data_IF_201419305477
#
_entry.id   IF_201419305477
#
_cell.length_a   1.000
_cell.length_b   1.000
_cell.length_c   1.000
_cell.angle_alpha   90.00
_cell.angle_beta   90.00
_cell.angle_gamma   90.00
#
_symmetry.space_group_name_H-M   'P 1'
#
loop_
_entity.id
_entity.type
_entity.pdbx_description
1 polymer ?
#
# COMPACT_ATOMS: atom_id res chain seq x y z
N UNK A 1 0.15 -21.95 0.40
CA UNK A 1 0.70 -21.01 1.10
C UNK A 1 -0.54 -21.06 2.22
N UNK A 2 -0.57 -20.66 3.27
CA UNK A 2 -1.40 -21.28 4.21
C UNK A 2 -3.01 -19.60 4.49
N UNK A 3 -3.81 -20.37 4.85
CA UNK A 3 -4.73 -19.22 4.99
C UNK A 3 -4.69 -18.29 5.18
N UNK A 4 -3.90 -18.44 6.92
CA UNK A 4 -3.19 -16.93 7.42
C UNK A 4 -2.50 -15.99 6.63
N UNK A 5 -1.67 -16.61 5.87
CA UNK A 5 -0.62 -15.67 4.82
C UNK A 5 -1.48 -14.99 3.73
N UNK A 6 -2.56 -15.41 3.16
CA UNK A 6 -2.98 -15.50 2.31
C UNK A 6 -3.95 -13.86 2.82
N UNK A 7 -4.76 -14.34 3.72
CA UNK A 7 -5.68 -13.01 4.34
C UNK A 7 -4.76 -11.89 4.47
N UNK A 8 -3.35 -12.15 5.07
CA UNK A 8 -2.49 -10.86 5.41
C UNK A 8 -2.79 -10.08 4.13
N UNK A 9 -2.13 -10.78 3.43
CA UNK A 9 -1.42 -10.10 1.52
C UNK A 9 -3.09 -9.70 1.14
N UNK A 10 -4.41 -10.50 1.19
CA UNK A 10 -5.75 -9.57 1.22
C UNK A 10 -5.60 -8.68 1.62
N UNK A 11 -5.66 -8.07 2.71
CA UNK A 11 -5.75 -7.03 3.59
C UNK A 11 -4.98 -6.30 3.29
N UNK A 12 -3.21 -6.16 2.93
CA UNK A 12 -2.63 -4.93 2.49
C UNK A 12 -2.76 -4.90 1.15
N UNK A 13 -3.11 -5.92 -0.09
CA UNK A 13 -3.57 -5.15 -1.25
C UNK A 13 -5.08 -4.39 -1.38
N UNK A 14 -5.81 -4.79 -0.49
CA UNK A 14 -7.13 -3.61 -0.23
C UNK A 14 -7.08 -2.70 0.35
N UNK A 15 -5.64 -2.62 1.33
CA UNK A 15 -4.98 -0.93 1.77
C UNK A 15 -4.44 -0.35 0.63
N UNK A 16 -3.80 -0.97 0.19
CA UNK A 16 -3.20 -0.07 -1.46
C UNK A 16 -4.61 0.36 -2.14
N UNK A 17 -5.35 -0.69 -2.61
CA UNK A 17 -6.73 -0.06 -3.44
C UNK A 17 -6.95 1.07 -2.46
N UNK A 18 -6.96 1.69 -1.79
CA UNK A 18 -7.59 2.78 -1.05
C UNK A 18 -7.16 4.29 -0.95
N UNK A 19 -5.89 3.76 -0.98
CA UNK A 19 -4.90 5.07 -1.80
C UNK A 19 -5.73 6.01 -3.23
N UNK A 20 -6.38 6.90 -2.93
CA UNK A 20 -7.00 7.64 -4.02
C UNK A 20 -6.01 7.86 -5.13
N UNK A 21 -6.58 8.26 -6.48
CA UNK A 21 -5.93 8.52 -7.55
C UNK A 21 -5.40 10.10 -7.25
N UNK A 22 -3.90 10.70 -7.29
CA UNK A 22 -3.44 11.45 -7.34
C UNK A 22 -2.71 11.72 -5.53
N UNK A 23 -2.73 10.71 -4.95
CA UNK A 23 -2.52 10.27 -3.51
C UNK A 23 -1.43 9.27 -3.84
N UNK A 24 -0.58 9.29 -2.80
CA UNK A 24 0.98 8.71 -2.64
C UNK A 24 0.75 7.73 -0.81
N UNK A 25 0.94 6.67 -0.72
CA UNK A 25 1.36 6.28 0.98
C UNK A 25 2.76 5.65 0.56
N UNK A 26 3.63 5.53 1.68
CA UNK A 26 4.33 4.96 2.01
C UNK A 26 4.30 3.50 2.16
N UNK A 27 5.57 2.50 2.23
CA UNK A 27 5.34 1.04 2.99
C UNK A 27 4.98 1.26 4.09
N UNK A 28 5.54 2.04 4.51
CA UNK A 28 5.32 2.19 6.75
C UNK A 28 3.80 2.84 6.70
N UNK A 29 3.23 4.04 6.04
CA UNK A 29 1.89 3.86 5.83
C UNK A 29 1.11 2.92 5.96
N UNK A 30 1.23 2.30 5.29
CA UNK A 30 0.44 1.01 5.01
C UNK A 30 0.67 -0.22 6.26
N UNK A 31 1.65 -0.12 6.48
CA UNK A 31 2.02 -1.21 7.38
C UNK A 31 1.29 -0.74 8.83
N UNK A 32 1.42 0.52 8.97
CA UNK A 32 0.60 1.42 10.00
C UNK A 32 -0.43 0.77 9.97
N UNK A 33 -1.48 0.85 9.20
CA UNK A 33 -2.93 0.61 9.20
C UNK A 33 -2.98 -0.69 9.11
N UNK A 34 -2.17 -1.68 8.55
CA UNK A 34 -2.18 -3.25 8.32
C UNK A 34 -2.02 -3.91 9.75
N UNK A 35 -1.52 -3.13 10.88
CA UNK A 35 -0.53 -3.82 11.68
C UNK A 35 0.53 -4.49 11.55
N UNK A 36 1.56 -4.41 10.48
CA UNK A 36 2.62 -5.31 9.92
C UNK A 36 4.05 -4.39 9.85
N UNK A 37 4.98 -4.94 9.30
CA UNK A 37 6.16 -3.65 9.06
C UNK A 37 6.33 -3.06 7.91
N UNK A 38 6.88 -2.43 7.60
CA UNK A 38 7.23 -1.97 6.35
C UNK A 38 7.82 -2.88 5.23
N UNK A 39 8.77 -3.92 5.79
CA UNK A 39 9.29 -4.65 5.06
C UNK A 39 8.40 -6.02 4.12
N UNK A 40 7.83 -5.95 5.35
CA UNK A 40 6.27 -7.17 5.51
C UNK A 40 5.34 -6.35 3.74
N UNK A 41 5.33 -5.19 3.91
CA UNK A 41 4.80 -4.57 3.22
C UNK A 41 5.11 -4.60 1.54
N UNK A 42 6.61 -4.59 2.02
CA UNK A 42 7.45 -4.04 0.45
C UNK A 42 7.58 -5.45 0.14
N UNK A 43 7.98 -6.76 0.41
CA UNK A 43 7.43 -7.73 -0.07
C UNK A 43 6.29 -8.76 -1.21
N UNK A 44 5.26 -7.79 -0.13
CA UNK A 44 3.59 -8.28 -0.65
C UNK A 44 3.96 -7.87 -1.91
N UNK A 45 4.16 -6.13 -1.76
CA UNK A 45 4.02 -5.76 -3.41
C UNK A 45 4.99 -6.01 -4.59
N UNK A 46 5.64 -6.24 -3.85
CA UNK A 46 7.06 -7.11 -4.65
C UNK A 46 6.64 -8.36 -5.35
N UNK A 47 5.81 -9.16 -4.46
CA UNK A 47 5.54 -10.56 -5.10
C UNK A 47 4.12 -10.59 -5.49
N UNK A 48 2.94 -9.31 -5.16
CA UNK A 48 1.53 -9.87 -5.36
C UNK A 48 1.33 -8.60 -6.15
N UNK A 49 1.72 -7.03 -5.72
CA UNK A 49 1.17 -5.68 -6.10
C UNK A 49 1.21 -5.30 -7.40
N UNK A 50 1.42 -5.98 -8.52
CA UNK A 50 0.89 -5.77 -10.20
C UNK A 50 -0.15 -5.44 -10.23
N UNK A 51 -1.41 -6.21 -9.67
CA UNK A 51 -2.67 -5.68 -10.50
C UNK A 51 -3.31 -4.27 -9.51
N UNK A 52 -2.83 -4.32 -8.54
CA UNK A 52 -3.45 -2.82 -7.57
C UNK A 52 -2.54 -1.26 -8.18
N UNK A 53 -2.94 -0.39 -7.31
CA UNK A 53 -2.43 1.13 -7.82
C UNK A 53 -0.98 0.83 -6.93
N UNK A 54 -0.03 0.25 -7.68
CA UNK A 54 1.32 -0.14 -6.77
C UNK A 54 2.24 1.51 -6.92
N UNK A 55 1.99 2.54 -8.10
CA UNK A 55 2.57 3.57 -8.48
C UNK A 55 2.24 5.10 -7.27
N UNK A 56 1.09 4.54 -6.83
CA UNK A 56 1.18 5.32 -5.18
C UNK A 56 1.57 4.98 -4.14
N UNK A 57 2.56 3.71 -3.78
CA UNK A 57 3.22 3.18 -3.00
C UNK A 57 5.04 3.42 -2.95
N UNK A 58 5.30 4.67 -2.29
CA UNK A 58 6.74 4.59 -2.39
C UNK A 58 7.42 4.21 -1.03
N UNK A 59 8.77 4.87 -0.87
CA UNK A 59 9.38 4.60 0.44
C UNK A 59 8.64 6.54 1.51
N UNK A 60 9.27 6.49 2.25
CA UNK A 60 9.17 7.84 3.38
C UNK A 60 9.48 9.02 2.17
N UNK A 61 10.49 9.08 1.49
CA UNK A 61 11.08 10.10 0.82
C UNK A 61 10.00 10.50 -0.48
N UNK A 62 9.37 9.53 -0.54
CA UNK A 62 7.98 9.46 -2.08
C UNK A 62 9.02 8.88 -3.00
N UNK A 63 9.93 7.99 -2.80
CA UNK A 63 10.42 7.45 -4.29
C UNK A 63 10.34 5.77 -4.30
N UNK A 64 9.84 5.82 -5.20
CA UNK A 64 9.71 4.04 -5.87
C UNK A 64 10.89 3.29 -6.09
N UNK A 65 10.62 2.02 -5.67
CA UNK A 65 11.60 0.99 -5.86
C UNK A 65 12.62 1.39 -7.37
N UNK A 66 13.63 0.95 -7.43
CA UNK A 66 14.48 1.37 -8.79
C UNK A 66 13.95 0.88 -9.74
N UNK A 67 14.15 0.91 -11.14
CA UNK A 67 13.39 0.98 -12.08
C UNK A 67 12.05 0.85 -12.27
N UNK A 68 10.84 1.49 -11.30
CA UNK A 68 9.54 1.51 -11.43
C UNK A 68 9.04 2.76 -11.97
N UNK A 69 9.57 4.19 -11.76
CA UNK A 69 9.31 5.31 -12.05
C UNK A 69 9.32 5.58 -13.67
N UNK A 70 10.12 5.06 -14.21
CA UNK A 70 9.49 5.30 -15.87
C UNK A 70 8.02 4.57 -16.15
N UNK A 71 7.66 3.35 -15.38
CA UNK A 71 6.73 2.83 -15.62
C UNK A 71 5.29 3.22 -14.53
N UNK A 72 5.93 4.18 -13.89
CA UNK A 72 4.75 4.88 -12.98
C UNK A 72 4.52 6.24 -13.24
N UNK A 73 5.51 6.92 -14.23
CA UNK A 73 5.39 8.32 -14.97
C UNK A 73 3.84 8.34 -15.82
N UNK A 74 3.24 7.63 -16.78
CA UNK A 74 1.96 7.52 -17.45
C UNK A 74 1.03 8.04 -16.60
N UNK A 75 0.96 6.49 -15.03
CA UNK A 75 0.19 7.08 -14.02
C UNK A 75 0.12 8.20 -12.99
N UNK A 76 1.25 8.82 -12.78
CA UNK A 76 1.48 9.80 -12.00
C UNK A 76 1.07 10.92 -13.16
N UNK A 77 1.19 11.62 -14.31
CA UNK A 77 0.70 12.15 -14.74
C UNK A 77 -0.35 12.61 -15.26
N UNK A 78 -1.08 11.27 -15.48
CA UNK A 78 -2.75 11.31 -15.26
C UNK A 78 -3.58 11.61 -14.02
N UNK A 79 -2.72 11.61 -12.74
CA UNK A 79 -2.95 11.57 -11.57
C UNK A 79 -2.42 13.19 -11.30
N UNK A 80 -2.03 14.02 -11.84
CA UNK A 80 -1.32 14.91 -11.31
C UNK A 80 -0.06 14.96 -10.33
N UNK A 81 0.46 13.75 -9.93
CA UNK A 81 1.25 13.58 -9.15
C UNK A 81 2.35 13.73 -9.73
N UNK A 82 3.85 15.03 -9.12
CA UNK A 82 4.94 15.83 -9.52
C UNK A 82 6.38 15.36 -9.84
N UNK A 83 7.08 14.59 -10.28
CA UNK A 83 8.62 14.09 -9.93
C UNK A 83 9.25 15.62 -9.45
N UNK A 84 9.44 15.45 -7.95
CA UNK A 84 10.42 16.20 -7.54
C UNK A 84 12.19 16.09 -8.22
N UNK A 85 12.35 17.21 -8.20
CA UNK A 85 13.71 18.04 -8.92
C UNK A 85 14.95 17.35 -9.06
N UNK A 86 15.14 15.85 -7.58
CA UNK A 86 16.11 15.17 -7.96
C UNK A 86 15.89 14.09 -9.30
N UNK A 87 14.27 13.90 -9.43
CA UNK A 87 13.75 13.44 -10.66
C UNK A 87 13.81 11.53 -9.61
N UNK A 88 13.77 11.41 -8.64
CA UNK A 88 13.82 10.08 -7.98
C UNK A 88 12.14 9.84 -7.39
N UNK A 89 11.35 10.37 -7.51
CA UNK A 89 10.15 9.93 -6.86
C UNK A 89 9.61 11.59 -6.64
N UNK A 90 8.34 11.39 -5.54
CA UNK A 90 7.76 12.57 -5.31
C UNK A 90 7.75 13.50 -4.18
N UNK A 91 7.91 14.81 -3.97
CA UNK A 91 7.99 15.08 -2.60
C UNK A 91 6.51 14.86 -1.30
N UNK A 92 6.78 13.65 -1.02
CA UNK A 92 5.93 13.03 -0.43
C UNK A 92 4.52 13.55 0.58
N UNK A 93 4.96 14.49 1.24
CA UNK A 93 4.35 15.61 2.09
C UNK A 93 3.17 16.59 1.19
N UNK A 94 3.44 16.61 -0.03
CA UNK A 94 2.95 17.08 -1.42
C UNK A 94 1.75 16.50 -1.90
N UNK A 95 1.93 15.36 -1.54
CA UNK A 95 1.00 13.97 -2.10
C UNK A 95 0.73 13.07 -1.15
N UNK A 96 0.51 12.75 0.16
CA UNK A 96 0.35 11.43 1.29
C UNK A 96 -1.12 11.70 1.21
N UNK A 97 -1.23 10.33 1.34
CA UNK A 97 -2.69 10.02 1.85
C UNK A 97 -2.86 10.45 3.06
N UNK A 98 -3.94 11.05 4.07
CA UNK A 98 -4.08 11.31 5.34
C UNK A 98 -4.45 9.80 5.84
N UNK A 99 -3.62 9.56 6.46
CA UNK A 99 -3.91 8.51 7.09
C UNK A 99 -4.90 7.75 8.16
N UNK A 100 -4.95 8.51 8.48
CA UNK A 100 -6.83 8.37 9.12
C UNK A 100 -7.89 8.29 8.47
N UNK A 101 -8.10 9.10 6.82
CA UNK A 101 -8.52 8.58 6.01
C UNK A 101 -8.52 7.18 5.25
N UNK A 102 -7.51 6.88 4.66
CA UNK A 102 -6.75 5.87 4.60
C UNK A 102 -7.21 4.43 5.67
N UNK A 103 -7.48 4.79 6.93
CA UNK A 103 -7.68 3.52 7.61
C UNK A 103 -8.78 3.01 7.78
N UNK A 104 -9.59 4.14 7.78
CA UNK A 104 -11.42 4.24 7.93
C UNK A 104 -11.63 3.68 6.23
N UNK A 105 -10.87 4.00 5.61
CA UNK A 105 -11.58 3.22 3.75
C UNK A 105 -11.15 2.15 4.21
N UNK A 106 -10.26 1.16 4.59
CA UNK A 106 -9.29 0.06 4.71
C UNK A 106 -10.56 -0.30 5.49
N UNK A 107 -11.24 -0.25 6.80
CA UNK A 107 -11.89 -0.96 7.40
C UNK A 107 -12.94 -1.33 6.94
N UNK A 108 -13.82 -0.11 6.12
CA UNK A 108 -14.68 -0.63 5.09
C UNK A 108 -14.45 -1.75 4.05
N UNK A 109 -13.25 -2.00 3.53
CA UNK A 109 -12.98 -2.67 2.61
C UNK A 109 -12.48 -3.94 2.64
N UNK A 110 -12.50 -4.05 3.33
CA UNK A 110 -11.92 -5.34 4.15
C UNK A 110 -13.13 -6.38 5.68
N UNK A 111 -14.28 -5.56 5.89
CA UNK A 111 -15.34 -6.02 6.40
C UNK A 111 -15.48 -6.90 6.19
N UNK A 112 -15.82 -7.71 5.02
CA UNK A 112 -16.26 -9.22 4.15
C UNK A 112 -14.90 -10.26 4.43
N UNK A 113 -13.81 -9.63 5.27
CA UNK A 113 -12.91 -10.59 5.21
C UNK A 113 -12.82 -11.14 6.89
N UNK A 114 -12.12 -12.50 7.28
CA UNK A 114 -12.08 -12.82 9.03
C UNK A 114 -10.98 -12.00 9.03
N UNK A 115 -11.08 -11.91 10.43
CA UNK A 115 -9.94 -11.45 11.27
C UNK A 115 -8.56 -12.47 11.00
N UNK A 116 -7.36 -11.89 10.75
CA UNK A 116 -6.20 -12.76 10.92
C UNK A 116 -6.32 -13.50 12.44
N UNK A 117 -6.72 -13.12 13.53
CA UNK A 117 -6.57 -13.31 14.63
C UNK A 117 -8.12 -14.32 14.97
N UNK A 118 -8.97 -14.17 14.61
CA UNK A 118 -10.11 -15.19 14.40
C UNK A 118 -9.49 -16.72 13.83
N UNK A 119 -8.71 -16.83 13.02
CA UNK A 119 -8.22 -17.54 12.07
C UNK A 119 -7.04 -18.38 13.03
N UNK A 120 -6.05 -17.83 13.69
CA UNK A 120 -5.80 -18.56 14.54
C UNK A 120 -6.81 -18.77 16.21
N UNK A 121 -7.56 -18.10 16.15
CA UNK A 121 -8.49 -18.65 17.29
C UNK A 121 -9.12 -19.69 17.01
N UNK A 122 -9.39 -20.34 15.58
CA UNK A 122 -9.71 -21.44 15.15
C UNK A 122 -9.09 -22.72 15.33
N UNK A 123 -7.56 -21.77 14.73
CA UNK A 123 -7.05 -22.93 14.89
C UNK A 123 -6.43 -23.50 16.31
N UNK A 124 -6.61 -22.81 17.23
CA UNK A 124 -6.36 -23.08 18.73
C UNK A 124 -7.12 -23.91 19.30
N UNK A 125 -8.48 -23.91 18.97
CA UNK A 125 -9.82 -24.63 18.81
C UNK A 125 -9.66 -26.20 19.32
#
# INVERSE_FOLDING_TARGET
>A
MDAKRELVIERVLRCVEQVPPGRVASYGAIAAVCGLGPRQVGSIMKAYGHDVGWWRITNAAGDLPPGLLPRALPHWDAEGIRVKANGLGCRYADFAADPDALARAWRTAIADLPQPDAVDADASA
#
